data_IF_873188811140
#
_entry.id   IF_873188811140
#
_cell.length_a   1.000
_cell.length_b   1.000
_cell.length_c   1.000
_cell.angle_alpha   90.00
_cell.angle_beta   90.00
_cell.angle_gamma   90.00
#
_symmetry.space_group_name_H-M   'P 1'
#
loop_
_entity.id
_entity.type
_entity.pdbx_description
1 polymer ?
#
# COMPACT_ATOMS: atom_id res chain seq x y z
N UNK A 1 4.27 -12.42 2.02
CA UNK A 1 3.85 -11.18 1.74
C UNK A 1 2.57 -10.95 2.06
N UNK A 2 2.50 -10.00 3.50
CA UNK A 2 0.91 -9.82 3.75
C UNK A 2 -0.08 -8.99 2.93
N UNK A 3 -0.88 -8.73 2.91
CA UNK A 3 -2.57 -8.45 2.07
C UNK A 3 -2.05 -6.57 2.23
N UNK A 4 -1.80 -6.21 3.58
CA UNK A 4 -1.41 -5.08 3.62
C UNK A 4 -0.23 -4.75 2.50
N UNK A 5 1.15 -4.98 3.12
CA UNK A 5 2.01 -5.23 2.14
C UNK A 5 1.93 -4.99 0.13
N UNK A 6 0.78 -5.70 -0.18
CA UNK A 6 -0.02 -5.54 -1.22
C UNK A 6 -0.22 -4.60 -1.78
N UNK A 7 -1.44 -4.43 -0.68
CA UNK A 7 -2.33 -2.87 -1.08
C UNK A 7 -1.39 -2.11 -1.16
N UNK A 8 -0.23 -1.56 0.04
CA UNK A 8 0.38 -0.47 0.21
C UNK A 8 1.06 -0.08 -1.28
N UNK A 9 1.95 -1.60 -1.51
CA UNK A 9 2.41 -1.66 -2.96
C UNK A 9 1.70 -1.24 -4.54
N UNK A 10 0.59 -1.75 -4.43
CA UNK A 10 -0.33 -1.27 -5.36
C UNK A 10 -1.02 0.46 -5.40
N UNK A 11 -0.80 0.86 -3.78
CA UNK A 11 -0.95 2.56 -3.86
C UNK A 11 0.06 3.55 -4.04
N UNK A 12 1.12 2.93 -3.97
CA UNK A 12 2.36 3.61 -4.52
C UNK A 12 2.49 3.47 -6.11
N UNK A 13 2.18 2.38 -6.48
CA UNK A 13 2.78 2.26 -7.74
C UNK A 13 1.80 3.00 -8.63
N UNK A 14 -0.06 2.88 -8.11
CA UNK A 14 -1.08 3.80 -9.08
C UNK A 14 -1.27 4.85 -8.00
N UNK A 15 -0.75 5.48 -7.31
CA UNK A 15 -1.12 6.99 -6.76
C UNK A 15 -2.46 6.83 -6.16
N UNK A 16 -3.51 7.43 -6.44
CA UNK A 16 -5.01 7.44 -6.29
C UNK A 16 -5.12 6.58 -6.42
N UNK A 17 -6.53 5.68 -5.81
CA UNK A 17 -6.66 4.26 -6.29
C UNK A 17 -7.84 4.09 -5.32
N UNK A 18 -9.22 3.59 -6.01
CA UNK A 18 -10.19 2.83 -5.04
C UNK A 18 -9.99 1.58 -4.75
N UNK A 19 -10.78 0.79 -3.85
CA UNK A 19 -10.84 -0.40 -3.36
C UNK A 19 -10.71 -1.50 -4.31
N UNK A 20 -11.62 -1.35 -5.32
CA UNK A 20 -11.95 -2.67 -6.42
C UNK A 20 -10.78 -2.04 -7.44
N UNK A 21 -10.37 -0.95 -7.83
CA UNK A 21 -9.02 -0.75 -9.02
C UNK A 21 -7.99 -1.86 -8.26
N UNK A 22 -7.72 -1.46 -6.82
CA UNK A 22 -6.71 -1.96 -6.20
C UNK A 22 -6.85 -3.94 -6.11
N UNK A 23 -8.02 -3.94 -5.56
CA UNK A 23 -8.40 -5.17 -5.53
C UNK A 23 -8.43 -5.85 -7.41
N UNK A 24 -8.73 -5.35 -7.81
CA UNK A 24 -8.12 -5.90 -9.56
C UNK A 24 -6.96 -6.22 -9.61
N UNK A 25 -5.98 -5.07 -9.78
CA UNK A 25 -4.74 -5.18 -9.15
C UNK A 25 -4.04 -6.31 -9.01
N UNK A 26 -4.48 -6.44 -7.76
CA UNK A 26 -3.78 -7.38 -6.58
C UNK A 26 -4.31 -8.92 -6.66
N UNK A 27 -5.77 -9.41 -7.79
CA UNK A 27 -6.01 -10.34 -7.25
C UNK A 27 -7.01 -10.75 -6.22
N UNK A 28 -6.95 -9.89 -4.74
CA UNK A 28 -7.23 -9.43 -3.37
C UNK A 28 -9.09 -9.07 -3.33
N UNK A 29 -9.64 -10.25 -2.23
CA UNK A 29 -10.96 -9.56 -2.52
C UNK A 29 -11.24 -8.06 -2.27
N UNK A 30 -12.34 -7.55 -2.42
CA UNK A 30 -12.37 -6.17 -2.30
C UNK A 30 -12.31 -5.74 -0.84
N UNK A 31 -13.26 -6.84 0.11
CA UNK A 31 -13.31 -6.69 1.70
C UNK A 31 -12.25 -6.56 1.97
N UNK A 32 -11.11 -7.67 1.77
CA UNK A 32 -9.61 -7.96 2.37
C UNK A 32 -9.12 -6.50 2.10
N UNK A 33 -9.27 -5.69 0.77
CA UNK A 33 -8.26 -4.90 0.37
C UNK A 33 -8.62 -3.55 1.43
N UNK A 34 -10.03 -3.40 1.70
CA UNK A 34 -10.69 -2.27 2.46
C UNK A 34 -10.53 -2.57 3.87
N UNK A 35 -10.13 -3.63 4.38
CA UNK A 35 -9.42 -3.97 6.06
C UNK A 35 -8.11 -3.39 5.93
N UNK A 36 -7.17 -4.16 4.80
CA UNK A 36 -5.84 -3.57 4.50
C UNK A 36 -5.61 -2.43 4.77
N UNK A 37 -6.18 -1.46 3.81
CA UNK A 37 -6.27 -0.10 3.51
C UNK A 37 -6.88 0.50 4.97
N UNK A 38 -8.00 0.14 5.48
CA UNK A 38 -8.29 1.03 6.89
C UNK A 38 -7.06 0.70 7.88
N UNK A 39 -6.08 -0.25 7.56
CA UNK A 39 -5.15 -0.80 8.71
C UNK A 39 -4.12 0.38 8.52
N UNK A 40 -4.03 0.38 6.99
CA UNK A 40 -2.77 1.54 6.68
C UNK A 40 -2.97 3.06 6.65
N UNK A 41 -4.60 3.29 6.76
CA UNK A 41 -5.24 4.81 6.77
C UNK A 41 -4.72 4.78 8.48
N UNK A 42 -5.19 4.02 9.64
CA UNK A 42 -4.86 3.98 11.10
C UNK A 42 -3.18 4.06 11.40
N UNK A 43 -2.34 3.49 10.80
CA UNK A 43 -0.62 3.31 10.16
C UNK A 43 -0.53 5.15 9.61
N UNK A 44 -1.13 5.71 9.35
CA UNK A 44 -0.74 7.21 8.75
C UNK A 44 0.43 6.78 7.54
N UNK A 45 0.12 5.39 7.22
CA UNK A 45 0.44 4.87 5.82
C UNK A 45 0.04 5.37 3.97
N UNK A 46 -1.38 5.40 4.94
CA UNK A 46 -2.29 5.92 3.33
C UNK A 46 -3.14 6.99 3.98
N UNK A 47 -3.90 7.59 3.22
CA UNK A 47 -5.18 8.67 3.97
C UNK A 47 -6.15 8.56 2.83
N UNK A 48 -7.11 8.36 2.98
CA UNK A 48 -8.66 8.48 2.18
C UNK A 48 -9.52 9.69 2.09
N UNK A 49 -9.93 9.59 0.77
CA UNK A 49 -10.55 10.82 0.28
C UNK A 49 -11.64 10.55 -0.21
N UNK A 50 -12.88 11.42 0.39
CA UNK A 50 -14.01 10.77 -0.59
C UNK A 50 -14.72 11.42 -1.78
N UNK A 51 -15.02 11.66 -2.63
CA UNK A 51 -15.26 12.11 -4.02
C UNK A 51 -16.79 12.07 -4.08
N UNK A 52 -17.07 12.29 -4.49
CA UNK A 52 -18.65 12.43 -5.67
C UNK A 52 -19.47 10.78 -5.00
N UNK A 53 -19.17 10.43 -3.74
CA UNK A 53 -19.48 8.79 -2.96
C UNK A 53 -18.50 8.38 -2.80
N UNK A 54 -17.38 8.00 -3.89
CA UNK A 54 -16.40 6.84 -3.84
C UNK A 54 -15.26 7.21 -3.12
N UNK A 55 -15.03 6.45 -2.25
CA UNK A 55 -13.70 6.23 -1.44
C UNK A 55 -12.42 6.02 -2.49
N UNK A 56 -11.26 7.08 -2.08
CA UNK A 56 -10.24 7.10 -3.06
C UNK A 56 -9.22 6.78 -1.43
N UNK A 57 -8.21 6.35 -2.29
CA UNK A 57 -7.15 6.04 -1.46
C UNK A 57 -5.78 6.29 -1.87
N UNK A 58 -4.83 7.23 -1.63
CA UNK A 58 -3.42 7.50 -1.51
C UNK A 58 -2.72 7.53 -0.78
N UNK A 59 -1.16 7.01 -0.81
CA UNK A 59 -0.06 6.49 -0.10
C UNK A 59 0.69 7.92 0.47
N UNK A 60 1.11 7.95 1.62
CA UNK A 60 1.42 9.07 2.31
C UNK A 60 3.23 9.17 1.64
N UNK A 61 3.77 10.07 2.33
CA UNK A 61 4.90 9.91 2.47
C UNK A 61 5.84 8.94 3.33
N UNK A 62 4.94 8.68 4.29
CA UNK A 62 5.48 7.63 5.44
C UNK A 62 5.23 6.12 4.60
N UNK A 63 4.13 5.69 3.94
CA UNK A 63 3.85 4.50 3.26
C UNK A 63 5.16 4.58 2.25
N UNK A 64 5.15 5.34 1.73
CA UNK A 64 6.44 5.39 0.31
C UNK A 64 7.90 4.71 1.01
N UNK A 65 8.05 5.61 1.93
CA UNK A 65 9.43 4.90 2.55
C UNK A 65 8.92 3.78 2.86
N UNK A 66 7.97 2.79 3.41
CA UNK A 66 7.73 1.46 4.00
C UNK A 66 8.20 0.38 2.81
N UNK A 67 7.56 1.64 1.47
CA UNK A 67 7.41 0.19 0.47
C UNK A 67 8.98 0.22 -0.17
N UNK A 68 9.51 1.20 -0.16
CA UNK A 68 10.73 1.58 -0.21
C UNK A 68 11.98 0.99 0.15
N UNK A 69 11.78 0.88 1.85
CA UNK A 69 12.41 -0.27 2.48
C UNK A 69 12.23 -1.39 2.59
N UNK A 70 10.91 -2.04 2.12
CA UNK A 70 10.49 -3.45 1.51
C UNK A 70 11.11 -3.82 0.25
N UNK A 71 11.57 -3.29 -0.36
CA UNK A 71 12.23 -3.03 -1.83
C UNK A 71 13.69 -3.02 -1.30
N UNK A 72 14.18 -2.53 -0.79
CA UNK A 72 15.98 -2.31 -0.50
C UNK A 72 15.98 -3.39 0.30
N UNK A 73 15.38 -3.94 1.17
CA UNK A 73 15.72 -5.06 2.05
C UNK A 73 16.66 -6.32 1.90
N UNK A 74 16.36 -6.75 -0.10
CA UNK A 74 17.28 -7.44 -0.02
C UNK A 74 19.15 -6.99 -0.55
N UNK A 75 19.05 -6.00 -0.26
CA UNK A 75 20.35 -5.30 -0.63
C UNK A 75 21.56 -5.20 0.69
N UNK A 76 20.62 -5.19 1.63
CA UNK A 76 22.16 -4.99 2.68
C UNK A 76 22.48 -5.88 3.52
N UNK A 77 22.45 -7.17 3.16
CA UNK A 77 22.99 -8.12 3.15
C UNK A 77 23.98 -8.64 2.59
N UNK A 78 24.56 -7.89 1.89
CA UNK A 78 25.52 -8.52 0.94
C UNK A 78 26.52 -7.34 1.22
N UNK A 79 26.56 -6.50 2.06
CA UNK A 79 27.02 -5.12 1.87
C UNK A 79 27.87 -5.29 3.52
N UNK A 80 27.40 -6.26 4.00
CA UNK A 80 27.76 -6.70 5.56
C UNK A 80 28.95 -7.36 5.95
N UNK A 81 29.58 -7.95 4.96
CA UNK A 81 30.45 -9.34 4.92
C UNK A 81 31.33 -9.23 3.78
N UNK A 82 32.25 -7.87 4.12
CA UNK A 82 33.44 -7.80 3.29
C UNK A 82 34.69 -7.16 4.46
#
# INVERSE_FOLDING_TARGET
>A
MTEKMQALRALSAHGECTVLQIADATGIQSGRVFAALQALVREQCAVSAKREGDAFFSVTDAGRQMVESWELAPKQEEMGRA
#
